data_IF_837411162093
#
_entry.id   IF_837411162093
#
_cell.length_a   1.000
_cell.length_b   1.000
_cell.length_c   1.000
_cell.angle_alpha   90.00
_cell.angle_beta   90.00
_cell.angle_gamma   90.00
#
_symmetry.space_group_name_H-M   'P 1'
#
loop_
_entity.id
_entity.type
_entity.pdbx_description
1 polymer ?
#
# COMPACT_ATOMS: atom_id res chain seq x y z
N UNK A 1 -23.52 16.53 17.78
CA UNK A 1 -23.39 16.13 16.34
C UNK A 1 -23.49 16.32 15.05
N UNK A 2 -24.75 17.22 14.67
CA UNK A 2 -24.92 17.89 13.36
C UNK A 2 -23.70 18.86 13.74
N UNK A 3 -23.56 19.54 14.29
CA UNK A 3 -21.81 20.32 14.27
C UNK A 3 -20.92 20.02 14.26
N UNK A 4 -20.73 18.63 14.36
CA UNK A 4 -19.57 17.43 14.13
C UNK A 4 -19.65 17.33 12.84
N UNK A 5 -20.57 16.34 12.26
CA UNK A 5 -21.11 16.29 10.78
C UNK A 5 -20.55 17.34 9.71
N UNK A 6 -21.35 18.91 10.17
CA UNK A 6 -21.19 19.87 9.49
C UNK A 6 -19.42 20.18 9.49
N UNK A 7 -19.01 20.20 10.29
CA UNK A 7 -17.91 20.55 10.38
C UNK A 7 -16.64 19.27 9.25
N UNK A 8 -17.19 18.41 9.81
CA UNK A 8 -16.33 17.41 8.67
C UNK A 8 -16.52 17.39 7.07
N UNK A 9 -17.81 17.44 7.26
CA UNK A 9 -18.87 17.95 5.43
C UNK A 9 -17.52 19.33 5.12
N UNK A 10 -17.41 20.29 5.59
CA UNK A 10 -16.63 21.37 5.15
C UNK A 10 -15.47 21.39 4.75
N UNK A 11 -15.01 19.75 4.84
CA UNK A 11 -13.05 19.69 5.05
C UNK A 11 -13.88 18.27 3.27
N UNK A 12 -15.10 18.11 2.51
CA UNK A 12 -15.02 17.42 1.00
C UNK A 12 -14.19 18.24 -0.12
N UNK A 13 -14.58 19.66 -0.11
CA UNK A 13 -13.56 20.30 -1.00
C UNK A 13 -11.76 19.41 -0.92
N UNK A 14 -11.85 19.75 0.01
CA UNK A 14 -10.26 19.64 0.25
C UNK A 14 -9.91 18.32 0.08
N UNK A 15 -10.89 17.21 0.93
CA UNK A 15 -10.70 15.63 0.62
C UNK A 15 -10.86 15.46 -0.92
N UNK A 16 -11.85 15.66 -1.57
CA UNK A 16 -12.17 15.66 -3.24
C UNK A 16 -10.89 16.08 -3.95
N UNK A 17 -10.51 17.38 -3.63
CA UNK A 17 -8.70 17.47 -4.48
C UNK A 17 -7.39 16.62 -3.82
N UNK A 18 -7.76 16.17 -2.85
CA UNK A 18 -6.47 15.22 -2.38
C UNK A 18 -6.47 14.36 -2.95
N UNK A 19 -7.83 13.77 -2.84
CA UNK A 19 -8.12 12.68 -3.45
C UNK A 19 -7.46 12.48 -5.02
N UNK A 20 -8.04 13.53 -6.06
CA UNK A 20 -7.99 13.33 -7.21
C UNK A 20 -6.42 13.50 -7.03
N UNK A 21 -5.72 14.72 -6.87
CA UNK A 21 -4.42 14.37 -6.94
C UNK A 21 -3.39 12.81 -6.44
N UNK A 22 -3.90 12.04 -5.60
CA UNK A 22 -3.40 10.85 -5.26
C UNK A 22 -3.95 9.93 -6.54
N UNK A 23 -4.98 9.99 -6.96
CA UNK A 23 -5.47 9.04 -7.89
C UNK A 23 -4.72 9.28 -8.85
N UNK A 24 -4.80 10.60 -9.24
CA UNK A 24 -3.60 11.27 -11.02
C UNK A 24 -2.40 10.59 -11.10
N UNK A 25 -1.46 10.53 -9.81
CA UNK A 25 -0.61 10.68 -9.25
C UNK A 25 0.01 8.76 -9.58
N UNK A 26 -1.17 8.20 -8.45
CA UNK A 26 -1.34 6.81 -8.46
C UNK A 26 -1.51 5.93 -10.06
N UNK A 27 -2.30 6.54 -10.47
CA UNK A 27 -3.03 5.96 -11.94
C UNK A 27 -1.90 6.14 -12.40
N UNK A 28 -1.08 7.06 -13.15
CA UNK A 28 -0.10 7.77 -14.03
C UNK A 28 1.11 6.80 -13.04
N UNK A 29 1.80 6.71 -12.40
CA UNK A 29 2.41 5.77 -12.67
C UNK A 29 2.76 3.88 -12.47
N UNK A 30 1.32 3.37 -12.00
CA UNK A 30 1.03 2.07 -12.06
C UNK A 30 1.36 1.78 -13.88
N UNK A 31 0.71 2.74 -14.42
CA UNK A 31 0.34 2.65 -16.08
C UNK A 31 1.99 2.73 -17.09
N UNK A 32 2.50 3.59 -16.09
CA UNK A 32 3.42 3.80 -16.85
C UNK A 32 4.87 3.08 -16.51
N UNK A 33 4.91 2.23 -15.15
CA UNK A 33 6.05 1.39 -14.61
C UNK A 33 6.18 0.25 -15.23
N UNK A 34 7.85 0.32 -15.86
CA UNK A 34 8.35 -0.79 -16.64
C UNK A 34 8.03 -2.05 -15.71
N UNK A 35 6.97 -2.95 -15.93
CA UNK A 35 7.38 -4.11 -15.02
C UNK A 35 7.62 -4.83 -15.52
N UNK A 36 8.40 -5.41 -16.52
CA UNK A 36 9.42 -5.78 -17.06
C UNK A 36 10.61 -5.83 -16.90
N UNK A 37 11.34 -4.33 -16.40
CA UNK A 37 12.56 -3.73 -16.15
C UNK A 37 13.31 -4.51 -14.95
N UNK A 38 13.61 -5.79 -15.35
CA UNK A 38 13.83 -6.76 -13.90
C UNK A 38 15.09 -6.25 -13.50
N UNK A 39 16.06 -5.49 -13.95
CA UNK A 39 16.97 -4.65 -13.53
C UNK A 39 16.66 -3.44 -12.59
N UNK A 40 15.82 -2.68 -13.07
CA UNK A 40 15.32 -1.69 -12.00
C UNK A 40 14.98 -1.99 -10.89
N UNK A 41 13.72 -2.68 -10.69
CA UNK A 41 13.63 -3.80 -9.63
C UNK A 41 14.99 -4.45 -8.49
N UNK A 42 15.50 -4.83 -9.50
CA UNK A 42 16.51 -6.07 -8.72
C UNK A 42 17.58 -5.09 -7.81
N UNK A 43 18.40 -3.73 -8.84
CA UNK A 43 18.58 -2.47 -8.07
C UNK A 43 18.23 -2.07 -6.89
N UNK A 44 16.68 -2.22 -6.59
CA UNK A 44 16.14 -1.59 -5.28
C UNK A 44 16.13 -2.59 -4.39
N UNK A 45 16.26 -3.75 -4.80
CA UNK A 45 15.97 -5.24 -3.88
C UNK A 45 17.21 -5.26 -3.19
N UNK A 46 16.69 -6.02 -2.20
CA UNK A 46 18.33 -6.48 -1.28
C UNK A 46 18.46 -8.29 -1.16
N UNK A 47 19.67 -8.84 -1.19
CA UNK A 47 20.16 -9.74 -1.11
C UNK A 47 19.70 -10.68 -0.22
N UNK A 48 18.45 -11.71 -0.43
CA UNK A 48 18.50 -12.29 0.65
C UNK A 48 19.70 -13.27 1.38
N UNK A 49 19.91 -13.04 2.11
CA UNK A 49 21.29 -13.86 2.68
C UNK A 49 20.68 -14.85 3.18
N UNK A 50 19.45 -15.06 3.32
CA UNK A 50 19.03 -16.50 4.39
C UNK A 50 19.52 -17.65 4.22
N UNK A 51 19.84 -17.55 3.27
CA UNK A 51 20.58 -19.31 2.61
C UNK A 51 21.97 -19.20 1.61
N UNK A 52 22.76 -19.27 2.81
CA UNK A 52 24.54 -18.95 2.10
C UNK A 52 24.30 -20.56 1.27
N UNK A 53 23.58 -21.57 1.77
CA UNK A 53 24.19 -23.12 1.49
C UNK A 53 23.76 -23.07 0.00
N UNK A 54 23.03 -22.59 -0.64
CA UNK A 54 22.46 -22.81 -1.91
C UNK A 54 23.32 -22.22 -3.45
N UNK A 55 24.20 -21.06 -3.15
CA UNK A 55 24.99 -20.38 -4.49
C UNK A 55 24.37 -19.18 -4.66
N UNK A 56 23.38 -19.49 -4.71
CA UNK A 56 22.44 -18.48 -5.94
C UNK A 56 21.70 -17.39 -4.97
N UNK A 57 22.23 -16.32 -4.81
CA UNK A 57 21.56 -15.14 -4.02
C UNK A 57 20.35 -14.67 -4.89
N UNK A 58 19.18 -14.88 -4.16
CA UNK A 58 18.02 -14.76 -4.21
C UNK A 58 17.46 -13.31 -3.85
N UNK A 59 17.55 -12.17 -4.82
CA UNK A 59 16.66 -10.62 -4.78
C UNK A 59 15.37 -10.69 -4.90
N UNK A 60 14.97 -10.02 -3.39
CA UNK A 60 13.78 -10.20 -3.42
C UNK A 60 13.33 -8.54 -2.62
N UNK A 61 11.58 -8.30 -3.29
CA UNK A 61 11.54 -6.50 -2.90
C UNK A 61 11.53 -6.64 -1.45
N UNK A 62 12.23 -5.70 -1.21
CA UNK A 62 12.31 -5.38 0.29
C UNK A 62 11.63 -3.71 0.60
N UNK A 63 10.68 -3.58 -0.19
CA UNK A 63 9.99 -1.92 0.20
C UNK A 63 8.91 -2.09 -0.75
N UNK A 64 7.92 -1.54 -0.81
CA UNK A 64 6.99 -1.08 -1.55
C UNK A 64 7.81 -0.04 -2.92
N UNK A 65 6.90 -0.02 -4.23
CA UNK A 65 7.10 1.17 -5.26
C UNK A 65 7.38 2.43 -4.65
N UNK A 66 8.47 3.09 -4.95
CA UNK A 66 8.69 4.25 -4.35
C UNK A 66 7.24 5.66 -4.49
N UNK A 67 6.95 5.43 -5.42
CA UNK A 67 5.95 6.48 -6.37
C UNK A 67 5.15 6.09 -5.29
N UNK A 68 4.43 4.82 -4.43
CA UNK A 68 3.67 4.71 -3.41
C UNK A 68 3.65 5.78 -2.48
N UNK A 69 5.33 5.61 -1.84
CA UNK A 69 5.55 6.14 -0.84
C UNK A 69 5.11 7.87 -0.62
N UNK A 70 5.89 8.41 -2.12
CA UNK A 70 5.56 9.92 -2.22
C UNK A 70 3.56 10.12 -2.39
N UNK A 71 3.19 9.19 -3.04
CA UNK A 71 1.54 9.52 -3.15
C UNK A 71 1.28 9.64 -1.38
N UNK A 72 1.08 8.55 -0.76
CA UNK A 72 0.96 8.41 0.42
C UNK A 72 2.05 9.53 1.80
N UNK A 73 2.63 10.03 1.25
CA UNK A 73 3.54 11.09 2.22
C UNK A 73 2.45 12.46 1.55
N UNK A 74 2.80 12.93 0.35
CA UNK A 74 1.88 13.54 -0.10
C UNK A 74 0.58 14.21 0.84
N UNK A 75 -0.04 12.91 1.46
CA UNK A 75 -1.45 12.93 1.60
C UNK A 75 -1.34 13.37 3.20
N UNK A 76 -0.01 12.71 4.02
CA UNK A 76 0.10 12.97 4.77
C UNK A 76 0.81 14.41 5.24
N UNK A 77 1.88 15.43 4.21
CA UNK A 77 1.83 16.51 4.25
C UNK A 77 0.75 17.69 4.69
N UNK A 78 -0.45 17.14 3.63
CA UNK A 78 -1.78 17.76 3.47
C UNK A 78 -2.74 17.85 4.45
N UNK A 79 -2.98 16.59 5.04
CA UNK A 79 -3.18 16.37 6.38
C UNK A 79 -2.83 17.03 7.57
N UNK A 80 -1.31 17.10 7.79
CA UNK A 80 -0.38 18.00 8.78
C UNK A 80 -0.87 19.70 8.49
N UNK A 81 -0.86 20.15 7.42
CA UNK A 81 -1.10 21.79 7.27
C UNK A 81 -2.35 22.52 7.82
N UNK A 82 -3.62 21.12 7.79
CA UNK A 82 -4.32 21.42 8.16
C UNK A 82 -4.96 21.20 9.52
N UNK A 83 -3.81 20.71 10.58
CA UNK A 83 -3.46 20.33 11.53
C UNK A 83 -3.68 20.98 12.97
N UNK A 84 -4.30 22.11 13.04
CA UNK A 84 -4.03 23.17 13.69
C UNK A 84 -4.88 23.21 15.01
N UNK A 85 -5.69 21.55 15.36
CA UNK A 85 -6.73 21.51 16.42
C UNK A 85 -6.94 19.95 16.30
N UNK A 86 -5.76 19.16 16.79
CA UNK A 86 -6.40 17.47 17.00
C UNK A 86 -6.52 17.06 15.51
N UNK A 87 -5.82 15.75 15.38
CA UNK A 87 -6.17 14.87 14.28
C UNK A 87 -7.53 14.34 14.96
N UNK A 88 -8.26 15.15 13.95
CA UNK A 88 -9.86 14.04 14.00
C UNK A 88 -10.11 12.90 13.71
N UNK A 89 -9.49 11.69 14.06
CA UNK A 89 -9.80 10.60 14.23
C UNK A 89 -10.90 10.21 12.77
N UNK A 90 -12.12 11.37 12.93
CA UNK A 90 -12.94 11.07 12.26
C UNK A 90 -12.62 11.14 10.71
N UNK A 91 -12.02 12.32 10.50
CA UNK A 91 -11.54 12.96 9.04
C UNK A 91 -9.91 11.93 8.98
N UNK A 92 -9.45 11.68 9.76
CA UNK A 92 -8.75 10.15 8.99
C UNK A 92 -9.63 9.08 8.67
N UNK A 93 -10.10 8.82 8.96
CA UNK A 93 -10.90 7.61 9.05
C UNK A 93 -11.47 7.52 7.75
N UNK A 94 -11.98 9.15 7.25
CA UNK A 94 -12.99 9.03 5.83
C UNK A 94 -11.33 8.97 4.78
N UNK A 95 -10.44 10.22 5.47
CA UNK A 95 -9.31 9.47 3.84
C UNK A 95 -8.81 8.66 3.85
N UNK A 96 -8.48 7.49 5.04
CA UNK A 96 -8.51 6.24 4.61
C UNK A 96 -9.18 5.37 3.77
N UNK A 97 -10.79 5.56 4.69
CA UNK A 97 -11.80 4.99 3.55
C UNK A 97 -11.66 5.21 1.62
N UNK A 98 -11.30 6.84 1.69
CA UNK A 98 -11.44 6.86 0.30
C UNK A 98 -9.92 6.33 -0.40
N UNK A 99 -9.10 6.41 0.43
CA UNK A 99 -7.29 5.95 -0.24
C UNK A 99 -8.08 4.18 -0.47
N UNK A 100 -8.31 3.84 0.59
CA UNK A 100 -9.03 2.20 0.63
C UNK A 100 -9.72 1.60 -0.57
N UNK A 101 -10.68 2.86 -1.10
CA UNK A 101 -11.47 2.29 -2.30
C UNK A 101 -10.98 2.76 -3.68
N UNK A 102 -9.95 4.22 -3.91
CA UNK A 102 -9.57 4.41 -4.52
C UNK A 102 -8.03 3.21 -5.37
N UNK A 103 -7.79 3.23 -4.02
CA UNK A 103 -6.57 2.33 -4.66
C UNK A 103 -7.23 0.72 -4.84
N UNK A 104 -8.75 0.23 -4.21
CA UNK A 104 -8.67 -1.15 -4.68
C UNK A 104 -9.43 -0.80 -5.81
N UNK A 105 -9.70 0.38 -6.64
CA UNK A 105 -10.43 0.33 -7.96
C UNK A 105 -9.01 0.87 -8.65
N UNK A 106 -8.25 1.44 -8.88
CA UNK A 106 -7.27 1.39 -9.45
C UNK A 106 -6.25 0.76 -9.87
N UNK A 107 -6.59 -0.88 -8.49
CA UNK A 107 -5.04 -1.82 -9.03
C UNK A 107 -6.19 -3.44 -9.74
N UNK A 108 -7.17 -2.52 -9.29
CA UNK A 108 -8.29 -3.92 -10.12
C UNK A 108 -8.61 -3.45 -11.56
N UNK A 109 -8.76 -2.04 -11.91
CA UNK A 109 -8.56 -1.70 -13.14
C UNK A 109 -7.08 -1.88 -13.79
N UNK A 110 -5.96 -1.85 -13.12
CA UNK A 110 -5.02 -2.21 -13.80
C UNK A 110 -4.52 -3.73 -14.11
N UNK A 111 -4.73 -4.94 -12.91
CA UNK A 111 -4.91 -6.02 -12.84
C UNK A 111 -5.95 -6.53 -14.09
N UNK A 112 -7.44 -6.01 -14.39
CA UNK A 112 -7.98 -6.24 -15.47
C UNK A 112 -8.09 -6.07 -16.40
N UNK A 113 -7.27 -4.95 -16.74
CA UNK A 113 -6.52 -4.49 -18.43
C UNK A 113 -5.60 -4.74 -18.92
N UNK A 114 -4.82 -4.96 -17.78
CA UNK A 114 -3.31 -5.78 -18.23
C UNK A 114 -3.18 -7.58 -17.85
N UNK A 115 -3.12 -8.25 -18.72
CA UNK A 115 -2.35 -9.55 -19.10
C UNK A 115 -1.51 -9.57 -17.82
N UNK A 116 -2.02 -10.74 -16.72
CA UNK A 116 -0.71 -10.56 -15.80
C UNK A 116 0.51 -11.55 -16.27
N UNK A 117 0.01 -12.46 -17.35
CA UNK A 117 1.38 -13.29 -17.94
C UNK A 117 2.10 -11.69 -18.96
N UNK A 118 1.91 -10.49 -19.22
CA UNK A 118 2.72 -10.01 -20.30
C UNK A 118 3.51 -8.88 -18.93
N UNK A 119 3.00 -9.18 -17.70
CA UNK A 119 4.56 -8.66 -16.69
C UNK A 119 5.32 -10.04 -16.08
N UNK A 120 6.74 -9.36 -16.32
CA UNK A 120 7.72 -9.94 -15.48
C UNK A 120 6.93 -10.77 -14.03
N UNK A 121 8.17 -11.76 -13.70
CA UNK A 121 8.02 -12.49 -12.37
C UNK A 121 8.37 -11.16 -11.37
N UNK A 122 9.48 -10.42 -11.28
CA UNK A 122 10.02 -9.31 -10.61
C UNK A 122 8.57 -8.00 -10.68
N UNK A 123 8.16 -8.14 -11.62
CA UNK A 123 7.13 -6.89 -11.47
C UNK A 123 5.68 -7.64 -10.77
N UNK A 124 5.52 -8.79 -10.78
CA UNK A 124 4.76 -9.33 -9.97
C UNK A 124 4.67 -9.51 -8.38
N UNK A 125 5.39 -9.98 -8.14
CA UNK A 125 6.45 -10.01 -6.87
C UNK A 125 6.53 -8.11 -6.40
N UNK A 126 6.89 -7.42 -6.89
CA UNK A 126 6.72 -5.88 -6.50
C UNK A 126 5.06 -5.57 -6.27
N UNK A 127 4.34 -6.43 -7.25
CA UNK A 127 3.05 -6.18 -7.17
C UNK A 127 2.22 -6.17 -5.98
N UNK A 128 2.88 -7.61 -6.05
CA UNK A 128 2.19 -8.73 -4.08
C UNK A 128 3.07 -7.28 -3.38
N UNK A 129 4.11 -6.94 -3.02
CA UNK A 129 4.88 -6.32 -1.89
C UNK A 129 4.15 -4.93 -1.81
N UNK A 130 3.58 -3.50 -3.26
CA UNK A 130 3.12 -3.15 -2.95
C UNK A 130 1.37 -3.27 -2.46
N UNK A 131 1.00 -4.48 -2.53
CA UNK A 131 -0.63 -4.92 -1.92
C UNK A 131 -0.14 -5.81 -0.47
N UNK A 132 0.41 -6.05 -0.13
CA UNK A 132 1.37 -6.11 1.40
C UNK A 132 1.41 -5.09 2.16
N UNK A 133 1.91 -4.08 2.02
CA UNK A 133 2.07 -3.00 2.32
C UNK A 133 0.92 -2.30 2.62
N UNK A 134 -0.52 -2.24 1.36
CA UNK A 134 -1.34 -1.79 2.03
C UNK A 134 -2.30 -2.33 2.81
N UNK A 135 -1.85 -3.64 2.72
CA UNK A 135 -2.66 -4.40 4.36
C UNK A 135 -2.27 -3.63 5.31
N UNK A 136 -0.94 -3.55 5.31
CA UNK A 136 -0.14 -3.12 6.78
C UNK A 136 -0.73 -1.77 7.00
N UNK A 137 -1.04 -0.56 5.94
CA UNK A 137 -1.48 0.37 6.06
C UNK A 137 -2.36 0.93 6.38
N UNK A 138 -3.84 -0.34 6.21
CA UNK A 138 -5.34 -0.20 6.72
C UNK A 138 -5.70 -1.15 7.47
N UNK A 139 -4.73 -1.93 8.17
CA UNK A 139 -4.51 -3.10 9.24
C UNK A 139 -6.17 -2.47 10.54
N UNK A 140 -5.00 -1.78 10.65
CA UNK A 140 -5.36 -1.20 12.25
C UNK A 140 -6.73 -0.48 12.05
N UNK A 141 -7.30 -0.05 10.68
CA UNK A 141 -8.43 1.49 10.69
C UNK A 141 -9.26 0.20 10.14
N UNK A 142 -9.60 -0.94 9.65
CA UNK A 142 -9.97 -1.85 8.92
C UNK A 142 -10.80 -2.67 10.25
N UNK A 143 -9.44 -2.87 11.57
CA UNK A 143 -10.27 -3.47 12.81
C UNK A 143 -10.60 -2.44 13.25
N UNK A 144 -10.71 -1.34 13.42
CA UNK A 144 -10.94 -0.30 14.87
C UNK A 144 -12.44 -0.09 14.54
N UNK A 145 -12.97 -0.70 12.80
CA UNK A 145 -14.09 0.13 12.09
C UNK A 145 -14.81 -0.67 11.79
N UNK A 146 -14.59 -2.27 11.84
CA UNK A 146 -14.59 -3.94 11.53
C UNK A 146 -14.64 -3.19 9.58
N UNK A 147 -14.29 -2.92 9.19
CA UNK A 147 -14.32 -2.68 7.42
C UNK A 147 -14.07 -4.22 6.90
N UNK A 148 -15.17 -5.04 6.84
CA UNK A 148 -14.64 -6.41 6.19
C UNK A 148 -14.26 -6.38 4.83
N UNK A 149 -15.54 -5.46 4.62
CA UNK A 149 -15.43 -5.59 2.82
C UNK A 149 -14.49 -5.00 2.02
N UNK A 150 -13.75 -4.37 2.55
CA UNK A 150 -12.39 -3.14 2.07
C UNK A 150 -11.21 -4.48 2.34
N UNK A 151 -11.06 -5.15 3.33
CA UNK A 151 -9.92 -5.99 3.63
C UNK A 151 -10.11 -6.87 2.73
N UNK A 152 -11.53 -7.70 2.21
CA UNK A 152 -11.88 -8.99 1.68
C UNK A 152 -11.36 -8.70 0.09
N UNK A 153 -11.88 -7.50 -0.36
CA UNK A 153 -11.42 -7.11 -1.56
C UNK A 153 -9.75 -7.27 -2.05
N UNK A 154 -8.89 -6.40 -0.83
CA UNK A 154 -7.47 -6.26 -1.13
C UNK A 154 -7.22 -7.99 -0.93
N UNK A 155 -7.79 -8.87 -0.19
CA UNK A 155 -7.04 -10.35 -0.08
C UNK A 155 -7.66 -10.97 -1.20
N UNK A 156 -8.72 -11.14 -2.38
CA UNK A 156 -8.71 -11.28 -3.96
C UNK A 156 -7.95 -10.39 -4.81
N UNK A 157 -7.73 -9.48 -4.69
CA UNK A 157 -6.67 -8.89 -5.16
C UNK A 157 -5.53 -9.50 -4.93
N UNK A 158 -4.60 -9.14 -3.60
CA UNK A 158 -3.68 -10.26 -3.63
C UNK A 158 -3.73 -11.66 -4.62
N UNK A 159 -4.70 -12.73 -3.97
CA UNK A 159 -4.62 -13.69 -4.64
C UNK A 159 -4.92 -14.17 -6.01
N UNK A 160 -5.51 -12.95 -7.01
CA UNK A 160 -5.50 -12.85 -8.42
C UNK A 160 -3.69 -12.56 -8.68
N UNK A 161 -3.06 -11.95 -7.87
CA UNK A 161 -1.78 -12.05 -8.26
C UNK A 161 -1.13 -13.11 -8.07
N UNK A 162 -1.10 -13.52 -6.58
CA UNK A 162 -0.24 -14.80 -6.60
C UNK A 162 -1.02 -15.67 -7.71
N UNK A 163 -2.29 -15.73 -8.20
CA UNK A 163 -2.35 -16.91 -9.33
C UNK A 163 -1.64 -16.94 -10.21
N UNK A 164 -0.95 -15.66 -10.37
CA UNK A 164 -0.26 -15.44 -11.81
C UNK A 164 1.45 -15.87 -11.37
N UNK A 165 1.65 -16.55 -10.06
CA UNK A 165 3.40 -16.13 -10.16
C UNK A 165 3.22 -18.08 -9.59
N UNK A 166 4.57 -18.49 -10.03
CA UNK A 166 4.92 -19.61 -10.20
C UNK A 166 4.67 -20.15 -8.36
N UNK A 167 3.81 -21.07 -8.14
CA UNK A 167 3.17 -21.63 -7.19
C UNK A 167 4.81 -22.01 -6.20
N UNK A 168 5.82 -22.72 -6.75
CA UNK A 168 6.40 -23.01 -5.55
C UNK A 168 7.66 -22.33 -5.88
N UNK A 169 8.17 -21.51 -6.21
CA UNK A 169 8.87 -19.91 -6.32
C UNK A 169 7.82 -18.99 -5.13
N UNK A 170 6.76 -18.72 -5.20
CA UNK A 170 6.14 -17.60 -4.33
C UNK A 170 6.32 -18.53 -2.94
N UNK A 171 5.72 -19.70 -2.24
CA UNK A 171 6.05 -20.20 -1.27
C UNK A 171 7.26 -20.13 -0.56
N UNK A 172 8.28 -20.08 -1.62
CA UNK A 172 9.55 -20.29 -1.11
C UNK A 172 10.04 -18.59 -0.81
N UNK A 173 9.09 -17.79 -1.60
CA UNK A 173 9.38 -16.30 -1.40
C UNK A 173 8.58 -15.52 -0.56
N UNK A 174 7.59 -15.78 -0.34
CA UNK A 174 6.37 -15.38 0.42
C UNK A 174 7.12 -14.82 2.12
N UNK A 175 7.37 -15.82 2.55
CA UNK A 175 7.81 -15.38 4.26
C UNK A 175 9.15 -14.24 4.40
N UNK A 176 9.74 -14.35 3.13
CA UNK A 176 10.95 -13.18 3.08
C UNK A 176 10.62 -12.07 2.47
N UNK A 177 9.64 -11.75 1.46
CA UNK A 177 8.72 -10.61 1.82
C UNK A 177 8.03 -10.27 2.30
N UNK A 178 7.14 -10.54 2.71
CA UNK A 178 6.32 -10.59 3.87
C UNK A 178 7.74 -9.90 5.25
N UNK A 179 8.72 -10.77 5.99
CA UNK A 179 9.25 -9.86 6.54
C UNK A 179 10.17 -8.54 6.11
N UNK A 180 10.15 -8.81 5.10
CA UNK A 180 11.31 -7.49 4.04
C UNK A 180 10.04 -6.23 4.36
N UNK A 181 8.69 -6.33 4.05
CA UNK A 181 7.71 -5.60 4.16
C UNK A 181 7.13 -4.76 5.69
N UNK A 182 7.08 -5.67 6.44
CA UNK A 182 7.23 -5.96 7.84
C UNK A 182 8.19 -4.86 8.40
N UNK A 183 9.59 -4.77 7.90
CA UNK A 183 10.58 -4.07 8.25
C UNK A 183 10.67 -2.83 7.85
N UNK A 184 10.18 -2.83 6.21
CA UNK A 184 10.05 -1.51 5.71
C UNK A 184 8.87 -0.45 6.28
N UNK A 185 7.55 -0.92 6.44
CA UNK A 185 6.58 -0.61 7.03
C UNK A 185 6.90 0.21 8.58
N UNK A 186 7.76 -0.38 9.63
CA UNK A 186 8.18 -0.23 10.43
C UNK A 186 9.34 1.36 10.43
N UNK A 187 10.29 1.33 8.55
CA UNK A 187 11.23 2.29 8.85
C UNK A 187 10.45 3.03 8.09
N UNK A 188 9.21 3.58 7.85
CA UNK A 188 8.40 4.45 6.69
C UNK A 188 7.26 4.95 7.99
N UNK A 189 7.06 4.30 9.18
CA UNK A 189 6.07 4.61 10.09
C UNK A 189 6.18 5.67 10.20
N UNK A 190 7.03 6.83 10.60
CA UNK A 190 7.54 8.02 11.21
C UNK A 190 6.81 8.81 9.91
N UNK A 191 7.26 8.52 8.69
CA UNK A 191 6.54 9.43 7.46
C UNK A 191 5.39 9.21 7.11
N UNK A 192 4.72 8.10 7.64
CA UNK A 192 3.34 7.96 7.21
C UNK A 192 2.25 8.09 8.36
N UNK A 193 2.95 8.80 9.76
CA UNK A 193 2.21 8.34 10.77
C UNK A 193 1.05 8.72 11.19
N UNK A 194 0.51 10.19 10.33
CA UNK A 194 -1.05 10.47 10.45
C UNK A 194 -1.80 9.74 9.99
N UNK A 195 -1.53 8.93 8.57
CA UNK A 195 -2.22 7.20 8.22
C UNK A 195 -1.86 6.14 9.10
N UNK A 196 -1.35 6.12 9.74
CA UNK A 196 -1.12 4.98 10.73
C UNK A 196 -1.41 5.25 12.00
N UNK A 197 -2.39 6.32 12.56
CA UNK A 197 -2.99 6.47 14.12
C UNK A 197 -3.80 5.23 14.26
N UNK A 198 -4.31 4.49 13.20
CA UNK A 198 -5.29 3.32 13.86
C UNK A 198 -4.85 2.38 14.46
N UNK A 199 -3.38 1.63 13.78
CA UNK A 199 -1.88 0.96 14.04
C UNK A 199 -1.43 0.71 15.42
N UNK A 200 -1.79 2.12 15.76
CA UNK A 200 -0.54 2.34 17.39
C UNK A 200 -1.80 1.20 18.30
N UNK A 201 -3.20 1.50 18.08
CA UNK A 201 -3.98 0.87 19.19
C UNK A 201 -4.11 -0.60 19.38
N UNK A 202 -3.26 -1.08 18.51
CA UNK A 202 -3.43 -2.72 18.36
C UNK A 202 -1.89 -3.34 19.26
N UNK A 203 -0.72 -2.37 19.21
CA UNK A 203 0.21 -2.64 20.42
C UNK A 203 -0.06 -2.60 21.76
N UNK A 204 -0.71 -3.14 22.59
CA UNK A 204 -1.47 -3.16 23.58
C UNK A 204 0.20 -2.71 24.19
N UNK A 205 -0.16 -1.60 25.41
CA UNK A 205 0.62 -1.47 26.80
C UNK A 205 -0.05 -2.49 27.97
#
# INVERSE_FOLDING_TARGET
MAMEQTKLESYNPWLDWIMMKFNNDLSYNIKNEDWNNVTKFKNLWEVNNQNKTSGDDVVLPTQMSSYILDALFMICKELNKINGCFINKNLTCRVLEHLANNIIKLYSEFIDNNSMDSISEEGKLQLYSDMRFFIKLFEGYWNTYNINEQSTIFKQLIRKIISSIDPINFAYFEKNINANIDSYYYRVNILLGTLLIFNQSSTGR
#
